data_IF_543232361645
#
_entry.id   IF_543232361645
#
_cell.length_a   1.000
_cell.length_b   1.000
_cell.length_c   1.000
_cell.angle_alpha   90.00
_cell.angle_beta   90.00
_cell.angle_gamma   90.00
#
_symmetry.space_group_name_H-M   'P 1'
#
loop_
_entity.id
_entity.type
_entity.pdbx_description
1 polymer ?
#
# COMPACT_ATOMS: atom_id res chain seq x y z
N UNK A 1 -11.10 -1.56 -8.80
CA UNK A 1 -10.40 0.01 -8.15
C UNK A 1 -8.96 1.25 -8.75
N UNK A 2 -9.75 2.34 -9.04
CA UNK A 2 -8.14 2.71 -9.59
C UNK A 2 -7.18 3.62 -8.67
N UNK A 3 -5.98 4.35 -8.81
CA UNK A 3 -5.13 4.17 -7.95
C UNK A 3 -5.01 5.62 -7.54
N UNK A 4 -5.90 7.20 -8.30
CA UNK A 4 -6.41 7.74 -7.17
C UNK A 4 -7.17 7.74 -6.51
N UNK A 5 -7.71 6.37 -6.16
CA UNK A 5 -9.01 6.49 -5.17
C UNK A 5 -8.09 6.03 -3.90
N UNK A 6 -7.02 4.83 -4.02
CA UNK A 6 -6.27 4.68 -2.99
C UNK A 6 -5.54 6.65 -1.99
N UNK A 7 -4.48 7.13 -3.24
CA UNK A 7 -3.84 8.10 -3.02
C UNK A 7 -5.01 9.08 -2.39
N UNK A 8 -5.60 9.21 -2.81
CA UNK A 8 -7.00 10.37 -2.23
C UNK A 8 -7.95 9.97 -0.78
N UNK A 9 -7.94 8.63 -0.39
CA UNK A 9 -8.07 7.86 1.00
C UNK A 9 -6.71 8.43 1.91
N UNK A 10 -5.56 7.73 1.28
CA UNK A 10 -4.60 8.12 2.21
C UNK A 10 -3.72 9.67 2.65
N UNK A 11 -4.10 10.50 1.42
CA UNK A 11 -4.12 11.96 1.30
C UNK A 11 -5.42 12.80 1.86
N UNK A 12 -6.55 12.16 2.43
CA UNK A 12 -7.40 12.58 3.11
C UNK A 12 -7.65 13.10 4.53
N UNK A 13 -8.09 14.12 4.74
CA UNK A 13 -8.10 14.89 6.31
C UNK A 13 -9.05 13.87 6.96
N UNK A 14 -10.15 13.40 6.52
CA UNK A 14 -10.69 12.45 7.24
C UNK A 14 -10.25 11.00 7.37
N UNK A 15 -9.14 10.73 6.93
CA UNK A 15 -8.61 9.50 6.76
C UNK A 15 -7.97 9.10 8.33
N UNK A 16 -8.51 7.99 9.04
CA UNK A 16 -7.68 8.08 10.49
C UNK A 16 -6.59 6.90 10.51
N UNK A 17 -5.50 7.00 10.52
CA UNK A 17 -4.74 5.94 10.89
C UNK A 17 -5.11 5.47 12.62
N UNK A 18 -4.71 4.01 12.20
CA UNK A 18 -5.18 3.13 13.36
C UNK A 18 -4.61 1.92 13.68
N UNK A 19 -4.38 1.65 14.25
CA UNK A 19 -3.43 -0.26 14.72
C UNK A 19 -4.31 -0.85 15.04
N UNK A 20 -4.74 -2.13 14.61
CA UNK A 20 -5.43 -3.26 15.06
C UNK A 20 -5.16 -4.77 14.83
N UNK A 21 -5.10 -5.33 16.42
CA UNK A 21 -4.21 -7.25 16.36
C UNK A 21 -3.19 -6.67 15.95
N UNK A 22 -2.33 -5.89 15.70
CA UNK A 22 -0.92 -5.43 15.47
C UNK A 22 -0.59 -5.23 13.75
N UNK A 23 -2.26 -4.81 13.02
CA UNK A 23 -2.12 -4.48 11.99
C UNK A 23 -2.31 -2.82 11.72
N UNK A 24 -1.28 -2.15 11.04
CA UNK A 24 -1.47 -0.74 10.40
C UNK A 24 -2.83 -0.66 9.79
N UNK A 25 -3.48 0.23 9.47
CA UNK A 25 -5.01 0.43 9.10
C UNK A 25 -4.78 2.07 8.60
N UNK A 26 -5.24 2.52 7.82
CA UNK A 26 -6.02 3.92 7.61
C UNK A 26 -7.93 3.57 7.03
N UNK A 27 -8.60 4.02 7.71
CA UNK A 27 -10.04 3.86 7.57
C UNK A 27 -10.26 5.47 6.86
N UNK A 28 -11.13 5.70 6.01
CA UNK A 28 -11.96 6.92 5.63
C UNK A 28 -13.18 6.63 5.95
N UNK A 29 -13.66 6.92 7.15
CA UNK A 29 -15.24 6.75 7.22
C UNK A 29 -16.45 7.32 6.52
N UNK A 30 -15.89 9.06 5.72
CA UNK A 30 -16.46 9.49 4.27
C UNK A 30 -16.52 8.96 3.02
N UNK A 31 -15.44 8.11 2.81
CA UNK A 31 -15.37 7.25 1.74
C UNK A 31 -15.66 6.25 1.40
N UNK A 32 -16.56 5.22 2.78
CA UNK A 32 -16.93 3.92 3.43
C UNK A 32 -15.25 2.72 2.61
N UNK A 33 -14.23 3.56 3.33
CA UNK A 33 -12.79 2.16 2.46
C UNK A 33 -11.76 2.41 3.74
N UNK A 34 -11.52 1.41 3.59
CA UNK A 34 -9.66 1.45 4.67
C UNK A 34 -8.79 0.33 3.84
N UNK A 35 -7.90 0.82 4.00
CA UNK A 35 -6.72 0.20 3.81
C UNK A 35 -6.06 -0.34 4.76
N UNK A 36 -5.26 -1.45 4.78
CA UNK A 36 -5.02 -2.69 5.57
C UNK A 36 -3.35 -3.03 5.48
N UNK A 37 -2.36 -3.37 6.56
CA UNK A 37 -1.12 -4.00 5.96
C UNK A 37 -1.18 -5.17 6.29
N UNK A 38 -1.29 -6.53 5.57
CA UNK A 38 -1.16 -7.67 5.83
C UNK A 38 -0.35 -8.28 5.71
N UNK A 39 0.80 -9.02 5.64
CA UNK A 39 1.89 -10.03 5.54
C UNK A 39 2.70 -9.38 3.91
N UNK A 40 2.99 -8.26 4.57
CA UNK A 40 3.99 -7.26 3.54
C UNK A 40 3.40 -6.97 2.22
N UNK A 41 1.96 -6.79 2.22
CA UNK A 41 0.98 -6.38 1.63
C UNK A 41 0.01 -5.11 2.19
N UNK A 42 -0.67 -4.58 1.05
CA UNK A 42 -1.41 -3.57 1.56
C UNK A 42 -2.80 -3.92 0.75
N UNK A 43 -4.27 -3.96 1.85
CA UNK A 43 -5.54 -4.67 0.99
C UNK A 43 -6.15 -3.60 1.30
N UNK A 44 -6.95 -3.29 -0.02
CA UNK A 44 -7.59 -1.68 0.17
C UNK A 44 -9.04 -2.61 0.02
N UNK A 45 -10.43 -2.38 0.79
CA UNK A 45 -11.75 -2.75 0.49
C UNK A 45 -12.66 -1.34 1.17
N UNK A 46 -14.05 -1.93 1.08
CA UNK A 46 -14.94 -1.02 1.42
C UNK A 46 -15.23 -1.14 3.35
N UNK A 47 -15.99 -0.33 3.88
CA UNK A 47 -16.81 -0.52 4.84
C UNK A 47 -18.34 -0.79 4.48
N UNK A 48 -18.69 -2.52 4.84
CA UNK A 48 -19.64 -2.66 4.78
C UNK A 48 -20.49 -1.94 6.08
N UNK A 49 -19.67 -1.42 7.38
CA UNK A 49 -20.17 -1.09 8.82
C UNK A 49 -19.21 0.12 8.82
N UNK A 50 -20.20 0.96 10.04
CA UNK A 50 -19.04 1.36 11.04
C UNK A 50 -18.14 0.99 11.83
N UNK A 51 -18.60 -0.61 11.94
CA UNK A 51 -17.51 -1.54 12.89
C UNK A 51 -16.24 -2.17 11.64
N UNK A 52 -14.85 -1.75 11.90
CA UNK A 52 -13.87 -2.35 11.79
C UNK A 52 -13.65 -3.64 11.93
N UNK A 53 -14.55 -4.27 12.69
CA UNK A 53 -14.41 -5.69 13.36
C UNK A 53 -15.06 -6.46 11.80
N UNK A 54 -16.14 -5.71 11.09
CA UNK A 54 -17.05 -6.57 10.52
C UNK A 54 -16.58 -6.18 8.95
N UNK A 55 -15.24 -5.94 8.84
CA UNK A 55 -14.82 -5.87 7.56
C UNK A 55 -15.11 -7.12 6.74
N UNK A 56 -16.43 -7.48 5.40
CA UNK A 56 -16.05 -8.51 4.99
C UNK A 56 -15.43 -8.28 3.58
N UNK A 57 -14.91 -9.61 3.14
CA UNK A 57 -13.70 -9.75 2.03
C UNK A 57 -14.60 -9.41 0.66
N UNK A 58 -14.53 -7.85 0.14
CA UNK A 58 -15.06 -7.92 -1.20
C UNK A 58 -13.14 -8.45 -1.68
N UNK A 59 -13.27 -8.77 -3.42
CA UNK A 59 -12.24 -9.25 -3.73
C UNK A 59 -11.16 -7.74 -3.46
N UNK A 60 -9.94 -7.63 -2.29
CA UNK A 60 -9.54 -6.97 -1.98
C UNK A 60 -8.21 -6.72 -2.81
N UNK A 61 -7.69 -5.11 -3.64
CA UNK A 61 -6.97 -4.91 -4.45
C UNK A 61 -5.15 -5.04 -3.34
N UNK A 62 -4.62 -6.26 -3.38
CA UNK A 62 -3.09 -6.02 -3.27
C UNK A 62 -2.44 -5.26 -3.81
N UNK A 63 -1.48 -4.70 -3.32
CA UNK A 63 -0.33 -3.93 -2.85
C UNK A 63 0.75 -4.13 -2.32
N UNK A 64 2.02 -4.21 -3.19
CA UNK A 64 3.44 -4.62 -2.25
C UNK A 64 3.45 -3.63 -2.17
N UNK A 65 4.25 -3.83 -0.28
CA UNK A 65 5.51 -2.66 0.08
C UNK A 65 6.50 -3.09 -0.25
N UNK A 66 7.46 -2.29 0.52
CA UNK A 66 8.95 -2.28 0.09
C UNK A 66 9.77 -3.95 0.67
N UNK A 67 9.01 -4.14 1.41
CA UNK A 67 9.64 -5.23 2.09
C UNK A 67 9.45 -6.50 0.86
N UNK A 68 7.79 -6.58 0.69
CA UNK A 68 7.51 -7.36 -0.71
C UNK A 68 8.73 -7.29 -1.61
N UNK A 69 8.55 -5.85 -2.26
CA UNK A 69 9.39 -5.92 -3.27
C UNK A 69 11.07 -6.46 -3.10
N UNK A 70 11.15 -6.20 -1.92
CA UNK A 70 12.88 -6.61 -1.78
C UNK A 70 12.93 -7.89 -1.69
N UNK A 71 11.71 -8.86 -1.28
CA UNK A 71 12.09 -10.57 -1.12
C UNK A 71 11.84 -10.47 -2.87
N UNK A 72 11.05 -10.37 -3.75
CA UNK A 72 10.59 -10.43 -5.20
C UNK A 72 12.07 -10.43 -6.08
N UNK A 73 12.61 -9.31 -5.39
CA UNK A 73 14.08 -8.69 -6.44
C UNK A 73 15.16 -9.33 -5.59
N UNK A 74 15.08 -9.87 -4.48
CA UNK A 74 16.42 -10.18 -3.49
C UNK A 74 17.14 -9.21 -3.33
N UNK A 75 16.79 -8.25 -3.09
CA UNK A 75 17.07 -6.36 -2.54
C UNK A 75 16.82 -6.65 -0.96
N UNK A 76 17.62 -6.18 -0.28
CA UNK A 76 17.23 -5.27 1.26
C UNK A 76 17.00 -3.81 0.64
N UNK A 77 16.29 -3.36 1.93
CA UNK A 77 15.22 -2.07 2.12
C UNK A 77 16.48 -0.80 1.59
N UNK A 78 17.87 -0.83 1.92
CA UNK A 78 18.84 0.16 1.81
C UNK A 78 18.86 0.08 0.51
N UNK A 79 19.08 -1.22 -0.24
CA UNK A 79 19.11 -0.89 -2.10
C UNK A 79 17.69 -0.69 -2.79
N UNK A 80 17.20 -0.87 -2.51
CA UNK A 80 15.46 -0.31 -3.08
C UNK A 80 15.20 1.14 -2.59
N UNK A 81 15.18 1.55 -1.13
CA UNK A 81 15.84 2.83 -1.44
C UNK A 81 16.39 3.46 -1.94
N UNK A 82 17.83 3.16 -2.16
CA UNK A 82 18.71 3.60 -2.96
C UNK A 82 18.71 3.86 -4.21
N UNK A 83 18.31 2.54 -4.99
CA UNK A 83 17.43 2.51 -6.14
C UNK A 83 16.27 3.92 -6.73
N UNK A 84 15.20 3.71 -5.40
CA UNK A 84 14.16 5.05 -5.75
C UNK A 84 15.03 6.34 -5.54
N UNK A 85 15.90 6.44 -4.94
CA UNK A 85 16.41 7.67 -4.44
C UNK A 85 17.00 8.67 -6.32
N UNK A 86 17.82 7.12 -6.63
CA UNK A 86 18.45 7.45 -8.08
C UNK A 86 17.88 7.18 -9.30
N UNK A 87 16.39 7.19 -9.18
CA UNK A 87 15.67 6.60 -10.04
C UNK A 87 15.98 5.65 -11.13
N UNK A 88 16.48 4.56 -10.33
CA UNK A 88 17.29 3.39 -11.32
C UNK A 88 16.01 2.60 -11.45
N UNK A 89 14.53 2.29 -12.11
CA UNK A 89 13.99 1.84 -12.55
C UNK A 89 14.04 0.36 -13.42
N UNK A 90 15.20 0.20 -13.84
CA UNK A 90 15.71 -0.99 -14.31
C UNK A 90 15.87 -2.12 -13.43
N UNK A 91 16.26 -1.44 -11.97
CA UNK A 91 16.73 -2.44 -11.28
C UNK A 91 15.58 -2.54 -10.10
N UNK A 92 14.56 -1.39 -9.87
CA UNK A 92 13.58 -1.99 -9.08
C UNK A 92 12.78 -0.72 -9.79
N UNK A 93 11.53 -1.59 -10.52
CA UNK A 93 10.21 -1.02 -10.90
C UNK A 93 9.92 0.44 -10.27
N UNK A 94 9.55 1.35 -10.94
CA UNK A 94 8.81 2.69 -10.16
C UNK A 94 7.80 2.40 -9.47
N UNK A 95 7.20 3.11 -8.83
CA UNK A 95 6.76 2.41 -7.25
C UNK A 95 5.31 3.16 -8.14
N UNK A 96 4.14 2.60 -7.72
CA UNK A 96 2.67 3.45 -8.75
C UNK A 96 2.44 4.60 -8.07
N UNK A 97 2.61 4.38 -6.64
CA UNK A 97 1.87 5.82 -5.87
C UNK A 97 3.16 5.09 -4.40
N UNK A 98 3.47 6.50 -3.90
CA UNK A 98 3.90 6.91 -2.99
C UNK A 98 3.43 8.14 -1.77
N UNK A 99 2.88 7.61 -0.46
CA UNK A 99 2.56 8.59 0.16
C UNK A 99 3.57 9.43 0.93
N UNK A 100 3.33 10.13 0.86
CA UNK A 100 4.88 11.25 1.66
C UNK A 100 3.89 11.43 3.00
N UNK A 101 4.67 11.22 4.01
CA UNK A 101 4.10 11.78 5.13
C UNK A 101 5.23 12.53 6.13
N UNK A 102 4.74 13.35 6.92
CA UNK A 102 5.82 13.94 8.02
C UNK A 102 7.05 12.94 8.93
N UNK A 103 6.44 11.72 8.42
CA UNK A 103 7.22 10.51 9.23
C UNK A 103 7.71 9.68 8.15
N UNK A 104 7.72 10.01 6.84
CA UNK A 104 8.08 9.11 6.27
C UNK A 104 7.43 8.71 4.75
N UNK A 105 8.01 8.02 4.07
CA UNK A 105 7.53 7.84 2.84
C UNK A 105 7.34 6.33 2.65
N UNK A 106 5.98 6.04 2.38
CA UNK A 106 5.21 4.60 1.92
C UNK A 106 5.22 4.50 0.46
N UNK A 107 5.99 3.19 -0.41
CA UNK A 107 5.73 2.75 -1.17
C UNK A 107 5.15 1.46 -1.47
N UNK A 108 4.40 2.16 -2.70
CA UNK A 108 3.05 0.59 -3.39
C UNK A 108 3.67 0.55 -4.37
N UNK A 109 3.24 -0.60 -4.81
CA UNK A 109 3.28 -1.26 -6.16
C UNK A 109 2.50 -2.52 -6.85
N UNK A 110 2.19 -3.01 -7.81
CA UNK A 110 1.14 -3.58 -8.39
C UNK A 110 2.15 -5.21 -8.73
N UNK A 111 1.62 -6.16 -7.71
CA UNK A 111 1.99 -7.51 -8.26
C UNK A 111 2.14 -7.44 -9.74
N UNK A 112 1.47 -7.21 -10.72
CA UNK A 112 1.21 -6.98 -11.90
C UNK A 112 2.84 -6.43 -13.08
N UNK A 113 2.99 -5.85 -11.70
CA UNK A 113 4.44 -4.81 -12.49
C UNK A 113 5.80 -5.84 -12.18
N UNK A 114 5.72 -6.97 -11.64
CA UNK A 114 7.12 -8.13 -11.21
C UNK A 114 6.42 -9.09 -11.88
N UNK A 115 5.17 -9.56 -12.39
CA UNK A 115 4.94 -10.28 -13.83
C UNK A 115 5.66 -9.99 -14.71
N UNK A 116 6.91 -11.33 -14.55
CA UNK A 116 7.65 -11.28 -16.03
C UNK A 116 6.55 -12.04 -17.11
N UNK A 117 6.41 -11.34 -18.05
CA UNK A 117 5.84 -11.88 -19.44
C UNK A 117 6.54 -13.37 -19.66
N UNK A 118 6.23 -14.18 -19.47
CA UNK A 118 6.54 -15.55 -20.13
C UNK A 118 6.24 -15.66 -21.73
#
# INVERSE_FOLDING_TARGET
>A
MKFEKIKKILGDQATIYTEKGGVNMAVNTEQGVYIKEDNDVYIVGNLQTNDIDNIQSEEPIELYNMQKVGEILNLGRTQIRWALDHKNYKKVPKPMFVNETNRGSTYFWLPEQFKTNE
#
